data_IF_782694729217
#
_entry.id   IF_782694729217
#
_cell.length_a   1.000
_cell.length_b   1.000
_cell.length_c   1.000
_cell.angle_alpha   90.00
_cell.angle_beta   90.00
_cell.angle_gamma   90.00
#
_symmetry.space_group_name_H-M   'P 1'
#
loop_
_entity.id
_entity.type
_entity.pdbx_description
1 polymer ?
#
# COMPACT_ATOMS: atom_id res chain seq x y z
N UNK A 1 12.10 13.20 -24.61
CA UNK A 1 11.45 12.73 -24.06
C UNK A 1 10.54 13.26 -24.31
N UNK A 2 9.44 12.84 -25.49
CA UNK A 2 8.30 13.60 -25.94
C UNK A 2 7.10 13.09 -25.34
N UNK A 3 6.70 13.22 -23.31
CA UNK A 3 5.63 13.06 -22.85
C UNK A 3 5.03 13.81 -23.44
N UNK A 4 4.06 12.97 -23.91
CA UNK A 4 2.24 13.30 -24.16
C UNK A 4 2.01 13.48 -22.97
N UNK A 5 1.36 15.15 -22.85
CA UNK A 5 0.49 15.51 -21.18
C UNK A 5 -0.24 14.46 -21.13
N UNK A 6 -1.19 13.62 -21.99
CA UNK A 6 -1.92 13.00 -21.72
C UNK A 6 -1.24 11.42 -21.21
N UNK A 7 -0.01 11.23 -21.52
CA UNK A 7 0.87 9.76 -20.72
C UNK A 7 0.84 10.13 -19.36
N UNK A 8 1.71 11.47 -18.97
CA UNK A 8 1.90 11.89 -17.90
C UNK A 8 0.28 11.86 -16.73
N UNK A 9 -0.68 12.07 -17.92
CA UNK A 9 -2.08 13.00 -16.62
C UNK A 9 -2.07 11.09 -16.67
N UNK A 10 -2.01 10.06 -17.24
CA UNK A 10 -2.68 8.66 -16.79
C UNK A 10 -1.62 8.11 -15.85
N UNK A 11 -0.30 8.22 -16.05
CA UNK A 11 0.45 7.84 -14.90
C UNK A 11 0.30 8.66 -13.63
N UNK A 12 0.20 9.66 -13.14
CA UNK A 12 -0.24 10.61 -12.11
C UNK A 12 -1.56 10.10 -11.63
N UNK A 13 -2.72 9.86 -12.54
CA UNK A 13 -3.58 8.85 -11.82
C UNK A 13 -3.43 7.32 -11.83
N UNK A 14 -3.03 6.81 -12.71
CA UNK A 14 -2.60 5.47 -11.64
C UNK A 14 -1.87 5.28 -10.33
N UNK A 15 -0.78 6.36 -10.16
CA UNK A 15 -0.09 6.18 -9.16
C UNK A 15 -0.38 7.06 -7.94
N UNK A 16 -1.49 8.18 -8.19
CA UNK A 16 -2.76 8.53 -7.21
C UNK A 16 -3.22 6.99 -6.45
N UNK A 17 -4.05 6.55 -7.51
CA UNK A 17 -4.95 5.16 -6.99
C UNK A 17 -3.78 4.03 -6.30
N UNK A 18 -2.80 4.03 -7.16
CA UNK A 18 -1.13 2.75 -6.31
C UNK A 18 -1.47 3.22 -4.82
N UNK A 19 -1.14 4.96 -4.96
CA UNK A 19 -0.45 5.22 -3.43
C UNK A 19 -1.51 5.75 -2.22
N UNK A 20 -2.77 5.54 -3.06
CA UNK A 20 -3.94 5.74 -1.77
C UNK A 20 -4.01 4.44 -1.20
N UNK A 21 -4.02 3.34 -2.07
CA UNK A 21 -4.39 1.88 -1.45
C UNK A 21 -2.97 1.54 -1.07
N UNK A 22 -1.85 1.87 -0.92
CA UNK A 22 -0.72 1.02 -0.39
C UNK A 22 -0.83 2.01 0.88
N UNK A 23 -1.48 3.36 1.28
CA UNK A 23 -2.09 3.70 2.58
C UNK A 23 -2.77 3.23 3.12
N UNK A 24 -3.57 2.90 2.41
CA UNK A 24 -4.79 2.23 3.34
C UNK A 24 -4.57 1.00 3.62
N UNK A 25 -4.03 0.12 2.87
CA UNK A 25 -3.35 -1.23 3.00
C UNK A 25 -2.36 -1.11 4.78
N UNK A 26 -1.97 -0.26 4.26
CA UNK A 26 -0.39 0.21 5.67
C UNK A 26 -1.05 0.07 6.52
N UNK A 27 -1.93 1.47 6.23
CA UNK A 27 -2.67 2.05 7.48
C UNK A 27 -3.74 0.82 8.55
N UNK A 28 -4.52 0.39 7.29
CA UNK A 28 -5.34 -0.81 8.14
C UNK A 28 -4.66 -2.23 8.74
N UNK A 29 -3.34 -2.38 8.31
CA UNK A 29 -2.54 -4.19 8.23
C UNK A 29 -1.84 -3.15 10.16
N UNK A 30 -1.32 -2.28 9.70
CA UNK A 30 -0.41 -1.59 11.05
C UNK A 30 -1.87 -1.74 12.51
N UNK A 31 -2.89 -1.07 11.80
CA UNK A 31 -3.74 -0.61 12.40
C UNK A 31 -4.73 -2.11 13.87
N UNK A 32 -4.43 -2.63 12.53
CA UNK A 32 -4.60 -4.57 12.99
C UNK A 32 -3.41 -4.69 14.17
N UNK A 33 -2.48 -4.73 13.84
CA UNK A 33 -1.21 -5.05 14.35
C UNK A 33 -1.37 -4.52 15.47
N UNK A 34 -1.52 -3.19 16.15
CA UNK A 34 -1.67 -2.29 17.17
C UNK A 34 -2.54 -2.54 18.18
N UNK A 35 -3.91 -3.37 17.70
CA UNK A 35 -5.36 -3.43 18.09
C UNK A 35 -5.79 -1.95 17.99
N UNK A 36 -5.50 -0.97 17.73
CA UNK A 36 -6.18 0.11 17.91
C UNK A 36 -7.88 0.21 16.85
N UNK A 37 -8.08 -1.28 16.41
CA UNK A 37 -9.52 -1.76 15.53
C UNK A 37 -10.72 -2.27 16.90
N UNK A 38 -9.56 -2.80 17.56
CA UNK A 38 -10.78 -3.54 18.29
C UNK A 38 -10.86 -2.88 19.69
N UNK A 39 -10.36 -1.80 20.46
CA UNK A 39 -10.91 -0.65 21.40
C UNK A 39 -11.85 0.20 20.85
N UNK A 40 -13.04 -0.30 21.30
CA UNK A 40 -14.56 0.43 21.38
C UNK A 40 -14.20 2.03 21.55
N UNK A 41 -14.88 2.80 20.27
CA UNK A 41 -15.50 3.91 20.39
C UNK A 41 -14.18 4.91 21.11
N UNK A 42 -12.94 5.00 20.25
CA UNK A 42 -12.08 5.80 20.33
C UNK A 42 -11.53 6.49 18.58
N UNK A 43 -12.41 7.14 18.21
CA UNK A 43 -11.54 7.87 16.92
C UNK A 43 -10.44 7.43 16.42
N UNK A 44 -10.32 6.32 15.93
CA UNK A 44 -8.51 6.10 14.45
C UNK A 44 -9.05 7.23 13.60
N UNK A 45 -8.70 8.41 14.02
CA UNK A 45 -8.99 9.40 13.06
C UNK A 45 -8.19 9.45 11.53
N UNK A 46 -8.41 8.17 10.71
CA UNK A 46 -8.12 7.96 9.46
C UNK A 46 -8.00 9.11 8.60
N UNK A 47 -8.36 10.22 8.89
CA UNK A 47 -8.52 11.32 8.14
C UNK A 47 -7.34 11.62 8.68
N UNK A 48 -7.00 12.17 9.53
CA UNK A 48 -5.48 12.48 10.33
C UNK A 48 -4.45 11.96 9.59
N UNK A 49 -4.11 10.65 9.79
CA UNK A 49 -3.75 9.31 9.00
C UNK A 49 -3.29 9.60 7.53
N UNK A 50 -4.50 9.95 6.93
CA UNK A 50 -4.29 10.30 5.51
C UNK A 50 -3.95 11.79 5.47
N UNK A 51 -3.94 12.70 6.15
CA UNK A 51 -3.46 13.87 6.15
C UNK A 51 -2.19 13.95 5.90
N UNK A 52 -1.62 13.38 7.05
CA UNK A 52 -0.60 13.23 7.30
C UNK A 52 0.89 12.71 6.09
N UNK A 53 0.13 11.67 5.64
CA UNK A 53 0.55 11.09 4.65
C UNK A 53 0.63 11.53 3.38
N UNK A 54 -0.45 12.30 3.16
CA UNK A 54 -0.48 13.16 1.95
C UNK A 54 0.46 14.43 1.87
N UNK A 55 0.92 15.21 3.00
CA UNK A 55 1.68 16.20 3.26
C UNK A 55 2.82 15.45 2.96
N UNK A 56 2.95 14.36 3.59
CA UNK A 56 4.55 13.80 3.67
C UNK A 56 4.89 13.36 2.02
N UNK A 57 4.26 13.10 1.20
CA UNK A 57 3.97 12.79 0.06
C UNK A 57 3.96 14.18 -1.08
N UNK A 58 3.77 14.96 -0.42
CA UNK A 58 3.63 16.13 -1.23
C UNK A 58 5.00 17.18 -0.89
N UNK A 59 5.29 17.03 0.46
CA UNK A 59 6.70 17.35 0.66
C UNK A 59 7.89 16.64 0.14
N UNK A 60 7.28 15.16 -0.05
CA UNK A 60 9.08 14.37 -0.20
C UNK A 60 8.86 15.20 -1.91
N UNK A 61 8.17 15.31 -2.94
CA UNK A 61 7.89 15.52 -4.28
C UNK A 61 8.23 16.00 -4.71
N UNK A 62 7.95 17.73 -3.61
CA UNK A 62 8.46 18.93 -3.86
C UNK A 62 10.55 18.93 -3.86
N UNK A 63 10.62 17.56 -2.66
CA UNK A 63 12.12 17.46 -2.55
C UNK A 63 12.52 16.96 -3.77
N UNK A 64 11.68 15.99 -4.78
CA UNK A 64 12.52 15.70 -5.40
C UNK A 64 12.73 14.03 -5.21
N UNK A 65 11.77 13.49 -4.10
CA UNK A 65 11.90 12.34 -3.51
C UNK A 65 11.02 11.85 -4.09
N UNK A 66 10.98 9.92 -4.31
CA UNK A 66 9.55 9.44 -4.80
C UNK A 66 8.46 9.84 -3.52
N UNK A 67 7.26 9.04 -3.66
CA UNK A 67 6.05 9.16 -2.63
C UNK A 67 6.38 8.57 -1.74
N UNK A 68 5.90 9.00 -0.22
CA UNK A 68 6.63 9.28 0.55
C UNK A 68 5.33 8.81 1.82
N UNK A 69 5.23 6.56 2.37
CA UNK A 69 4.42 6.21 2.56
C UNK A 69 4.26 5.70 4.01
N UNK A 70 3.63 5.33 4.40
CA UNK A 70 3.64 4.95 5.86
C UNK A 70 4.27 3.40 5.64
N UNK A 71 5.31 2.83 6.07
CA UNK A 71 6.10 1.42 6.18
C UNK A 71 5.35 0.45 7.32
N UNK A 72 4.94 -0.38 6.03
CA UNK A 72 4.47 -2.11 6.94
C UNK A 72 5.86 -2.16 7.94
N UNK A 73 7.09 -1.76 7.67
CA UNK A 73 8.25 -2.52 8.29
C UNK A 73 7.90 -1.64 9.46
N UNK A 74 7.32 -0.73 10.24
CA UNK A 74 6.90 -0.24 10.81
C UNK A 74 6.25 -1.15 12.00
N UNK A 75 5.28 -1.80 11.93
CA UNK A 75 5.32 -3.11 12.15
C UNK A 75 5.99 -3.82 13.40
N UNK A 76 7.31 -3.94 13.14
CA UNK A 76 8.40 -4.71 13.87
C UNK A 76 8.59 -3.62 15.12
N UNK A 77 8.90 -1.61 15.20
CA UNK A 77 8.74 -0.97 16.15
C UNK A 77 7.81 -0.88 17.32
N UNK A 78 6.68 -1.18 16.43
CA UNK A 78 5.60 -1.42 16.93
C UNK A 78 5.10 -2.64 17.80
N UNK A 79 5.75 -3.96 17.23
CA UNK A 79 5.89 -5.04 17.82
C UNK A 79 6.76 -5.16 19.56
N UNK A 80 7.91 -3.93 19.31
CA UNK A 80 8.60 -3.93 20.18
C UNK A 80 8.08 -2.34 21.07
N UNK A 81 7.07 -2.27 21.12
CA UNK A 81 6.00 -1.09 22.04
C UNK A 81 6.39 0.36 21.67
N UNK A 82 7.15 0.41 20.39
CA UNK A 82 6.44 1.48 19.92
C UNK A 82 5.44 2.26 19.15
N UNK A 83 4.13 2.92 20.04
CA UNK A 83 3.06 3.09 19.91
C UNK A 83 2.85 4.04 19.95
N UNK A 84 3.87 5.45 19.61
CA UNK A 84 3.32 7.19 20.14
C UNK A 84 4.25 7.90 19.19
N UNK A 85 3.51 8.88 18.58
CA UNK A 85 4.54 9.66 17.49
C UNK A 85 5.66 10.15 18.12
N UNK A 86 6.30 9.78 19.59
CA UNK A 86 7.68 10.56 19.52
C UNK A 86 8.49 8.98 19.23
N UNK A 87 8.50 8.07 18.78
CA UNK A 87 9.06 6.80 18.09
C UNK A 87 9.31 7.19 16.86
N UNK A 88 8.46 8.09 16.01
CA UNK A 88 8.30 8.25 14.57
C UNK A 88 9.43 9.19 14.38
N UNK A 89 9.04 10.29 15.61
CA UNK A 89 10.08 11.30 15.68
C UNK A 89 11.39 10.96 15.85
N UNK A 90 11.46 10.20 16.74
CA UNK A 90 13.25 9.67 16.76
C UNK A 90 13.66 8.91 15.85
N UNK A 91 12.98 7.76 15.47
CA UNK A 91 13.40 7.34 14.18
C UNK A 91 13.44 7.72 13.02
N UNK A 92 12.68 9.20 12.57
CA UNK A 92 13.21 10.19 11.21
C UNK A 92 14.57 10.76 11.78
N UNK A 93 14.62 11.21 13.25
CA UNK A 93 16.15 11.85 13.93
C UNK A 93 16.76 10.97 13.63
N UNK A 94 17.20 9.85 13.34
CA UNK A 94 18.52 8.61 13.65
C UNK A 94 18.40 8.71 12.17
N UNK A 95 17.15 8.52 10.87
CA UNK A 95 17.27 8.38 9.88
C UNK A 95 18.21 9.61 9.06
N UNK A 96 17.88 10.93 9.91
CA UNK A 96 18.86 12.13 9.43
C UNK A 96 20.49 11.89 10.19
N UNK A 97 20.58 11.25 10.79
CA UNK A 97 22.01 11.05 11.32
C UNK A 97 22.51 10.32 10.80
N UNK A 98 21.91 8.96 10.26
CA UNK A 98 22.39 7.96 9.41
C UNK A 98 22.86 8.73 7.71
N UNK A 99 22.94 10.00 7.33
CA UNK A 99 23.06 10.63 6.57
C UNK A 99 24.73 10.43 6.29
N UNK A 100 25.21 10.88 7.28
CA UNK A 100 26.42 10.91 8.37
C UNK A 100 27.55 9.40 7.87
N UNK A 101 26.59 8.39 7.66
CA UNK A 101 27.22 7.01 7.61
C UNK A 101 27.13 6.77 6.73
N UNK A 102 26.12 7.46 5.55
CA UNK A 102 25.78 7.06 3.60
C UNK A 102 27.51 6.69 3.27
N UNK A 103 28.60 6.74 3.97
CA UNK A 103 29.63 6.42 2.90
C UNK A 103 30.07 4.81 3.28
N UNK A 104 29.94 4.63 4.93
CA UNK A 104 29.80 3.50 5.38
C UNK A 104 28.83 2.34 4.77
N UNK A 105 27.71 2.76 4.83
CA UNK A 105 26.45 1.88 4.28
C UNK A 105 26.78 1.50 2.54
N UNK A 106 27.43 2.64 1.98
CA UNK A 106 27.64 2.08 0.04
C UNK A 106 28.62 1.38 0.30
N UNK A 107 29.29 1.10 1.04
CA UNK A 107 30.47 0.21 0.95
C UNK A 107 29.86 -1.29 1.32
N UNK A 108 28.84 -1.43 1.68
CA UNK A 108 27.71 -2.80 2.11
C UNK A 108 27.31 -3.43 0.43
N UNK A 109 28.10 -4.62 0.52
CA UNK A 109 27.54 -5.24 -1.13
C UNK A 109 25.98 -5.58 -0.78
N UNK A 110 25.57 -5.15 -2.16
CA UNK A 110 23.88 -5.41 -2.70
C UNK A 110 23.14 -7.11 -2.06
N UNK A 111 23.95 -8.04 -2.13
CA UNK A 111 24.26 -9.13 -1.73
C UNK A 111 23.54 -8.99 0.04
N UNK A 112 24.13 -8.65 0.58
CA UNK A 112 24.48 -8.85 2.02
C UNK A 112 23.14 -8.18 2.58
N UNK A 113 22.27 -7.41 1.95
CA UNK A 113 20.79 -7.08 2.54
C UNK A 113 19.46 -7.69 1.76
N UNK A 114 19.89 -8.66 0.84
CA UNK A 114 19.01 -9.40 0.40
C UNK A 114 17.91 -10.42 1.58
N UNK A 115 18.71 -10.88 2.07
CA UNK A 115 18.42 -11.73 3.35
C UNK A 115 17.07 -10.88 3.89
N UNK A 116 17.84 -9.91 4.18
CA UNK A 116 16.95 -8.63 4.60
C UNK A 116 15.82 -8.69 4.44
N UNK A 117 15.98 -8.23 2.97
CA UNK A 117 14.77 -8.16 2.18
C UNK A 117 13.54 -9.01 1.90
N UNK A 118 13.99 -10.39 1.88
CA UNK A 118 13.76 -11.41 1.84
C UNK A 118 12.80 -11.96 3.34
N UNK A 119 13.45 -11.76 4.45
CA UNK A 119 12.50 -11.56 5.28
C UNK A 119 11.56 -10.69 5.65
N UNK A 120 11.50 -9.53 5.23
CA UNK A 120 10.79 -8.23 5.12
C UNK A 120 9.59 -8.72 4.47
N UNK A 121 9.84 -9.70 3.49
CA UNK A 121 8.96 -10.07 2.54
C UNK A 121 7.91 -10.99 2.93
N UNK A 122 8.59 -11.95 3.79
CA UNK A 122 7.97 -13.40 4.63
C UNK A 122 6.97 -12.85 5.72
N UNK A 123 7.49 -11.92 6.68
CA UNK A 123 6.79 -10.85 7.64
C UNK A 123 5.53 -10.01 6.77
N UNK A 124 5.35 -9.54 5.58
CA UNK A 124 4.40 -8.96 5.12
C UNK A 124 3.21 -10.10 4.18
N UNK A 125 3.45 -11.29 4.21
CA UNK A 125 2.79 -12.24 3.90
C UNK A 125 2.03 -12.84 5.35
N UNK A 126 2.16 -12.61 6.15
CA UNK A 126 1.94 -13.12 7.35
C UNK A 126 0.75 -12.16 7.31
N UNK A 127 0.23 -11.21 6.84
CA UNK A 127 -1.18 -10.26 6.44
C UNK A 127 -2.22 -11.11 5.36
N UNK A 128 -1.79 -11.94 4.69
CA UNK A 128 -2.49 -12.98 3.74
C UNK A 128 -3.34 -13.79 5.03
N UNK A 129 -2.99 -13.79 6.43
CA UNK A 129 -3.69 -14.72 7.01
C UNK A 129 -5.66 -13.94 7.44
N UNK A 130 -4.84 -12.76 7.52
CA UNK A 130 -6.38 -12.44 7.83
C UNK A 130 -7.35 -12.16 6.73
N UNK A 131 -7.22 -12.68 5.68
CA UNK A 131 -8.20 -13.10 4.71
C UNK A 131 -9.13 -13.94 4.65
N UNK A 132 -10.19 -13.61 4.35
CA UNK A 132 -11.37 -14.56 4.64
C UNK A 132 -11.46 -15.47 3.45
N UNK A 133 -10.86 -16.46 3.60
CA UNK A 133 -10.61 -17.62 2.41
C UNK A 133 -12.19 -18.26 2.15
N UNK A 134 -13.17 -18.61 3.67
CA UNK A 134 -14.40 -19.21 3.02
C UNK A 134 -15.09 -18.06 2.50
N UNK A 135 -14.49 -16.76 1.89
CA UNK A 135 -15.91 -16.39 0.63
C UNK A 135 -15.16 -16.07 -0.81
N UNK A 136 -15.52 -16.94 -1.57
CA UNK A 136 -14.74 -16.89 -3.02
C UNK A 136 -14.88 -15.77 -3.70
N UNK A 137 -15.42 -14.58 -3.35
CA UNK A 137 -14.86 -13.50 -3.52
C UNK A 137 -13.84 -12.60 -3.21
N UNK A 138 -13.67 -12.36 -1.84
CA UNK A 138 -12.40 -12.59 -1.21
C UNK A 138 -11.08 -13.56 -1.36
N UNK A 139 -11.10 -14.59 -1.33
CA UNK A 139 -10.26 -15.41 -1.49
C UNK A 139 -9.66 -15.59 -2.76
N UNK A 140 -10.52 -15.10 -4.12
CA UNK A 140 -10.41 -15.60 -5.49
C UNK A 140 -9.54 -13.87 -6.15
N UNK A 141 -10.61 -12.82 -5.73
CA UNK A 141 -10.14 -11.13 -5.71
C UNK A 141 -8.50 -11.06 -4.74
N UNK A 142 -7.97 -12.07 -3.66
CA UNK A 142 -6.50 -11.84 -3.09
C UNK A 142 -5.50 -12.31 -3.72
N UNK A 143 -6.27 -13.76 -4.32
CA UNK A 143 -5.71 -14.79 -5.08
C UNK A 143 -4.82 -14.17 -6.30
N UNK A 144 -5.69 -13.98 -6.78
CA UNK A 144 -5.34 -12.72 -8.71
C UNK A 144 -4.81 -11.72 -8.15
N UNK A 145 -4.76 -10.75 -7.24
CA UNK A 145 -3.79 -9.89 -6.69
C UNK A 145 -2.60 -9.91 -6.71
N UNK A 146 -2.25 -11.28 -5.63
CA UNK A 146 -0.80 -11.34 -4.89
C UNK A 146 -0.51 -11.76 -6.86
N UNK A 147 -1.08 -13.17 -7.16
CA UNK A 147 -0.39 -13.68 -8.36
C UNK A 147 0.08 -13.15 -9.44
N UNK A 148 -0.82 -12.19 -9.94
CA UNK A 148 -0.53 -11.02 -11.01
C UNK A 148 0.88 -9.82 -11.00
N UNK A 149 0.81 -9.32 -9.52
CA UNK A 149 1.55 -7.93 -9.34
C UNK A 149 3.01 -8.73 -10.17
N UNK A 150 3.68 -9.94 -9.55
CA UNK A 150 4.63 -10.58 -9.97
C UNK A 150 4.69 -10.95 -11.19
N UNK A 151 3.46 -11.71 -11.76
CA UNK A 151 3.55 -11.81 -13.66
C UNK A 151 3.10 -10.58 -14.15
N UNK A 152 2.85 -9.81 -13.73
CA UNK A 152 2.76 -8.20 -15.02
C UNK A 152 4.02 -7.14 -14.40
N UNK A 153 4.73 -7.69 -13.57
CA UNK A 153 5.67 -7.42 -13.30
C UNK A 153 5.20 -5.46 -12.54
N UNK A 154 4.02 -5.12 -12.21
CA UNK A 154 3.74 -4.36 -11.89
C UNK A 154 2.34 -4.20 -11.01
N UNK A 155 2.31 -3.62 -10.13
CA UNK A 155 1.51 -3.66 -8.59
C UNK A 155 0.31 -3.11 -8.87
N UNK A 156 0.19 -2.01 -9.58
CA UNK A 156 -0.83 -1.86 -10.61
C UNK A 156 -1.65 -1.86 -11.36
N UNK A 157 -1.28 -3.28 -12.00
CA UNK A 157 -2.27 -4.04 -12.56
C UNK A 157 -2.85 -5.30 -11.83
N UNK A 158 -1.85 -5.38 -11.04
CA UNK A 158 -2.19 -6.64 -10.18
C UNK A 158 -3.53 -6.36 -9.06
N UNK A 159 -3.13 -5.04 -8.36
CA UNK A 159 -4.19 -4.26 -7.50
C UNK A 159 -5.37 -4.03 -8.23
N UNK A 160 -5.34 -3.94 -9.86
CA UNK A 160 -6.75 -3.43 -10.65
C UNK A 160 -7.38 -4.66 -10.86
N UNK A 161 -6.56 -5.50 -11.37
CA UNK A 161 -7.55 -7.18 -11.25
C UNK A 161 -8.34 -7.60 -10.21
N UNK A 162 -7.59 -7.42 -9.19
CA UNK A 162 -7.88 -7.87 -7.44
C UNK A 162 -9.22 -6.77 -7.60
N UNK A 163 -9.80 -5.64 -7.76
CA UNK A 163 -10.48 -4.73 -7.52
C UNK A 163 -11.25 -4.70 -8.18
N UNK A 164 -10.95 -4.60 -9.42
CA UNK A 164 -12.31 -5.25 -10.65
C UNK A 164 -12.76 -6.24 -10.11
N UNK A 165 -12.13 -7.73 -10.09
CA UNK A 165 -13.09 -8.79 -9.87
C UNK A 165 -13.87 -9.19 -8.48
N UNK A 166 -13.22 -8.02 -7.59
CA UNK A 166 -14.19 -8.19 -5.97
C UNK A 166 -15.33 -8.20 -6.31
N UNK A 167 -16.04 -6.71 -7.34
CA UNK A 167 -17.45 -6.31 -6.85
C UNK A 167 -18.08 -7.27 -7.23
N UNK A 168 -17.57 -7.60 -9.03
CA UNK A 168 -18.13 -8.54 -10.04
C UNK A 168 -18.74 -9.79 -9.39
N UNK A 169 -17.59 -10.51 -8.30
CA UNK A 169 -18.09 -11.43 -7.90
C UNK A 169 -18.84 -11.56 -6.34
N UNK A 170 -19.02 -10.28 -5.58
CA UNK A 170 -19.69 -10.09 -4.59
C UNK A 170 -21.39 -10.32 -5.89
N UNK A 171 -21.30 -9.81 -6.55
CA UNK A 171 -22.82 -9.60 -7.37
C UNK A 171 -23.15 -10.96 -7.68
N UNK A 172 -22.66 -11.72 -8.33
CA UNK A 172 -22.65 -13.14 -8.55
C UNK A 172 -23.17 -13.52 -7.85
N UNK A 173 -22.46 -13.60 -6.09
CA UNK A 173 -23.06 -14.32 -5.44
C UNK A 173 -24.84 -13.32 -4.72
N UNK A 174 -25.18 -12.68 -5.44
CA UNK A 174 -26.38 -12.02 -4.88
C UNK A 174 -25.95 -10.91 -3.30
N UNK A 175 -24.86 -10.73 -3.09
CA UNK A 175 -24.43 -9.75 -1.86
C UNK A 175 -23.94 -8.25 -2.62
N UNK A 176 -24.56 -8.65 -3.26
CA UNK A 176 -24.22 -6.99 -4.11
C UNK A 176 -24.39 -5.82 -3.25
N UNK A 177 -24.71 -6.12 -1.47
CA UNK A 177 -25.47 -4.75 -0.49
C UNK A 177 -23.51 -4.57 0.13
N UNK A 178 -23.11 -5.58 -0.20
CA UNK A 178 -21.28 -5.49 0.94
C UNK A 178 -20.50 -4.96 0.18
N UNK A 179 -21.50 -4.01 -1.24
CA UNK A 179 -20.16 -3.51 -2.38
C UNK A 179 -20.57 -2.27 -2.02
N UNK A 180 -19.59 -1.03 -2.07
CA UNK A 180 -20.07 0.60 -1.59
C UNK A 180 -19.70 0.87 -3.23
N UNK A 181 -19.96 1.75 -3.65
CA UNK A 181 -20.58 2.77 -4.71
C UNK A 181 -18.70 3.21 -5.11
N UNK A 182 -18.00 3.41 -4.25
CA UNK A 182 -16.55 3.43 -4.67
C UNK A 182 -16.33 2.27 -5.38
N UNK A 183 -16.55 0.95 -4.86
CA UNK A 183 -15.39 0.12 -5.09
C UNK A 183 -16.09 -0.36 -6.70
N UNK A 184 -16.96 -0.15 -7.07
CA UNK A 184 -17.93 -0.19 -8.22
C UNK A 184 -17.40 1.13 -9.22
N UNK A 185 -17.22 2.03 -8.85
CA UNK A 185 -16.28 3.71 -9.68
C UNK A 185 -15.02 3.05 -9.97
N UNK A 186 -14.07 2.55 -8.80
CA UNK A 186 -12.87 1.68 -9.50
C UNK A 186 -12.54 0.62 -9.50
N UNK A 187 -13.52 -0.09 -9.82
CA UNK A 187 -13.61 -1.76 -10.78
C UNK A 187 -13.60 -0.78 -11.83
N UNK A 188 -14.58 -0.11 -12.70
CA UNK A 188 -14.68 1.06 -13.95
C UNK A 188 -14.06 2.06 -14.89
N UNK A 189 -13.02 2.29 -13.35
CA UNK A 189 -11.96 3.27 -14.12
C UNK A 189 -10.36 2.63 -14.26
N UNK A 190 -11.32 1.38 -13.40
CA UNK A 190 -9.22 0.43 -13.86
C UNK A 190 -9.64 -0.26 -15.04
N UNK A 191 -11.03 -1.11 -15.08
CA UNK A 191 -11.89 -1.69 -16.51
C UNK A 191 -11.03 -1.19 -17.85
N UNK A 192 -11.75 0.79 -17.65
CA UNK A 192 -11.35 1.98 -18.68
C UNK A 192 -10.09 2.21 -18.95
N UNK A 193 -9.31 1.97 -17.92
CA UNK A 193 -7.70 2.00 -17.81
C UNK A 193 -7.25 0.67 -18.89
N UNK A 194 -7.58 -0.71 -18.67
CA UNK A 194 -7.28 -1.44 -19.24
C UNK A 194 -7.55 -1.76 -21.02
N UNK A 195 -8.69 -0.69 -20.96
CA UNK A 195 -9.21 -0.68 -22.72
C UNK A 195 -8.84 0.38 -23.41
N UNK A 196 -8.53 1.73 -22.77
CA UNK A 196 -7.94 2.70 -23.39
C UNK A 196 -6.43 2.73 -23.26
N UNK A 197 -6.03 2.23 -22.35
CA UNK A 197 -4.52 2.31 -22.62
C UNK A 197 -3.99 1.03 -22.71
N UNK A 198 -4.92 -0.04 -23.47
CA UNK A 198 -4.18 -1.64 -23.83
C UNK A 198 -3.58 -1.17 -25.05
N UNK A 199 -1.98 -1.13 -24.40
CA UNK A 199 -0.86 -1.68 -25.09
C UNK A 199 0.35 -1.61 -24.09
#
# INVERSE_FOLDING_TARGET
MKTNIWELITIIFVLIFVDLFDTVGTLTGLGIKTGYFNQTEKSFNLNKAFMADAVGTTFGAVMGNSTVTTYIESASGISEGGRSGFTAVITALLFILSIFFIPLLSAIPSFATAPALLIIGVLMMSSVRNINWDDPAESISAFLTIIIMPLSYSIADGLAIGLMIYPILKTFQGKVHETTFTMWLLAIIFILKFVLVGK
#
